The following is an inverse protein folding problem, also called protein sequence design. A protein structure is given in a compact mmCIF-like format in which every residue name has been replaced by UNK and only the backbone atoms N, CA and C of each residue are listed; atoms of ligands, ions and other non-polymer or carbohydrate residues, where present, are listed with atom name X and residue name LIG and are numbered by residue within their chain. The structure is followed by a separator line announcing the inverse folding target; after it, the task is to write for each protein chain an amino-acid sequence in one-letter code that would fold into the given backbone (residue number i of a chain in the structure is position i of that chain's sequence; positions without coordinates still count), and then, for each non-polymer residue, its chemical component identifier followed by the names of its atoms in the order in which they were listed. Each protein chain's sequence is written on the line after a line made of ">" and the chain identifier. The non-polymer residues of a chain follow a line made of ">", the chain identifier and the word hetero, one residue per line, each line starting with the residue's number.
data_IF_080838787129
#
_entry.id   IF_080838787129
#
_cell.length_a   1.000
_cell.length_b   1.000
_cell.length_c   1.000
_cell.angle_alpha   90.00
_cell.angle_beta   90.00
_cell.angle_gamma   90.00
#
_symmetry.space_group_name_H-M   'P 1'
#
loop_
_entity.id
_entity.type
_entity.pdbx_description
1 polymer ?
#
# COMPACT_ATOMS: atom_id res chain seq x y z
N UNK A 1 1.49 -13.03 7.08
CA UNK A 1 0.31 -11.85 6.81
C UNK A 1 -0.64 -12.26 8.40
N UNK A 2 -1.34 -13.06 8.49
CA UNK A 2 -2.08 -13.68 9.61
C UNK A 2 -1.84 -13.03 11.09
N UNK A 3 -0.71 -13.64 11.24
CA UNK A 3 0.26 -13.12 12.76
C UNK A 3 0.55 -11.78 13.17
N UNK A 4 0.92 -11.14 12.12
CA UNK A 4 1.08 -9.33 11.58
C UNK A 4 0.14 -9.00 12.12
N UNK A 5 -1.20 -9.19 11.22
CA UNK A 5 -2.68 -8.43 11.65
C UNK A 5 -3.15 -8.72 13.25
N UNK A 6 -2.89 -10.05 13.58
CA UNK A 6 -3.67 -10.15 14.72
C UNK A 6 -2.69 -9.48 16.23
N UNK A 7 -1.40 -9.02 15.27
CA UNK A 7 -0.61 -8.66 16.59
C UNK A 7 -0.42 -6.87 16.12
N UNK A 8 -1.10 -6.57 15.06
CA UNK A 8 -1.59 -4.74 14.69
C UNK A 8 -2.91 -4.55 15.31
N UNK A 9 -3.47 -5.57 15.42
CA UNK A 9 -5.28 -5.15 15.30
C UNK A 9 -5.43 -5.29 17.21
N UNK A 10 -4.91 -6.58 17.63
CA UNK A 10 -4.82 -7.17 18.71
C UNK A 10 -6.19 -8.01 19.04
N UNK A 11 -7.23 -7.15 20.00
CA UNK A 11 -8.58 -7.61 20.48
C UNK A 11 -9.89 -7.02 19.46
N UNK A 12 -9.42 -5.75 18.08
CA UNK A 12 -9.77 -5.34 17.08
C UNK A 12 -10.23 -6.62 16.29
N UNK A 13 -9.57 -8.00 16.31
CA UNK A 13 -9.82 -8.73 15.67
C UNK A 13 -10.67 -10.10 16.81
N UNK A 14 -11.96 -10.00 16.38
CA UNK A 14 -12.41 -10.94 17.28
C UNK A 14 -11.86 -12.42 16.38
N UNK A 15 -11.66 -13.10 15.48
CA UNK A 15 -11.05 -14.20 14.42
C UNK A 15 -10.79 -13.58 13.33
N UNK A 16 -9.63 -14.51 13.29
CA UNK A 16 -9.10 -14.89 11.65
C UNK A 16 -9.04 -16.28 11.48
N UNK A 17 -9.25 -16.81 10.24
CA UNK A 17 -9.69 -17.70 9.54
C UNK A 17 -8.58 -18.00 8.37
N UNK A 18 -7.96 -18.89 8.37
CA UNK A 18 -7.09 -19.43 7.19
C UNK A 18 -7.90 -20.52 6.43
N UNK A 19 -8.82 -20.42 5.40
CA UNK A 19 -8.95 -20.88 4.54
C UNK A 19 -8.11 -21.89 2.91
N UNK A 20 -7.98 -22.82 3.28
CA UNK A 20 -7.57 -23.25 2.14
C UNK A 20 -8.26 -22.87 0.70
N UNK A 21 -7.34 -22.25 -0.34
CA UNK A 21 -8.04 -22.40 -1.68
C UNK A 21 -7.06 -23.11 -3.17
N UNK A 22 -7.67 -23.15 -3.73
CA UNK A 22 -7.59 -23.81 -5.24
C UNK A 22 -6.44 -23.11 -5.37
N UNK A 23 -5.19 -24.24 -6.32
CA UNK A 23 -3.95 -23.27 -6.87
C UNK A 23 -3.69 -21.71 -7.16
N UNK A 24 -3.33 -21.10 -6.81
CA UNK A 24 -2.94 -19.59 -6.90
C UNK A 24 -3.93 -18.69 -6.39
N UNK A 25 -4.92 -19.01 -5.20
CA UNK A 25 -6.06 -18.48 -4.62
C UNK A 25 -5.56 -17.86 -3.75
N UNK A 26 -5.20 -16.23 -3.50
CA UNK A 26 -5.06 -15.25 -1.98
C UNK A 26 -5.64 -14.44 -2.37
N UNK A 27 -6.94 -15.17 -1.32
CA UNK A 27 -8.25 -13.74 -1.40
C UNK A 27 -7.66 -12.84 0.13
N UNK A 28 -8.12 -11.59 0.56
CA UNK A 28 -8.25 -11.24 2.04
C UNK A 28 -9.99 -10.84 1.71
N UNK A 29 -10.25 -11.59 2.98
CA UNK A 29 -11.97 -11.03 2.91
C UNK A 29 -11.83 -10.00 4.64
N UNK A 30 -12.27 -9.42 4.86
CA UNK A 30 -13.01 -8.87 6.10
C UNK A 30 -14.16 -8.36 6.26
N UNK A 31 -15.11 -8.91 7.18
CA UNK A 31 -16.61 -9.13 7.59
C UNK A 31 -17.21 -9.70 6.24
N UNK A 32 -16.28 -10.69 5.53
CA UNK A 32 -17.09 -10.77 4.16
C UNK A 32 -17.04 -10.42 2.74
N UNK A 33 -16.62 -9.06 3.03
CA UNK A 33 -15.64 -8.39 2.18
C UNK A 33 -14.54 -8.73 1.23
N UNK A 34 -14.22 -8.47 0.22
CA UNK A 34 -13.30 -8.74 -0.20
C UNK A 34 -12.17 -7.39 -0.72
N UNK A 35 -11.40 -7.53 0.34
CA UNK A 35 -10.20 -5.85 0.45
C UNK A 35 -9.06 -6.22 -0.61
N UNK A 36 -8.62 -7.45 -0.97
CA UNK A 36 -7.74 -7.73 -1.78
C UNK A 36 -8.05 -9.01 -2.56
N UNK A 37 -7.96 -9.41 -3.81
CA UNK A 37 -7.45 -10.36 -4.96
C UNK A 37 -6.47 -10.24 -5.02
N UNK A 38 -5.39 -11.37 -5.22
CA UNK A 38 -4.12 -11.43 -5.87
C UNK A 38 -4.49 -11.49 -7.80
N UNK A 39 -5.59 -12.15 -7.95
CA UNK A 39 -6.46 -12.62 -9.42
C UNK A 39 -6.00 -11.27 -10.11
N UNK A 40 -6.54 -10.54 -9.27
CA UNK A 40 -7.04 -8.72 -9.99
C UNK A 40 -5.16 -8.19 -9.97
N UNK A 41 -5.22 -7.77 -8.86
CA UNK A 41 -4.04 -7.40 -8.80
C UNK A 41 -2.41 -8.14 -9.28
N UNK A 42 -2.82 -9.35 -9.70
CA UNK A 42 -1.27 -9.77 -10.19
C UNK A 42 0.06 -9.82 -8.99
N UNK A 43 -0.33 -9.81 -7.66
CA UNK A 43 0.47 -9.52 -6.91
C UNK A 43 0.02 -10.45 -5.75
N UNK A 44 1.23 -10.59 -4.94
CA UNK A 44 0.60 -10.63 -3.45
C UNK A 44 0.51 -9.09 -2.63
N UNK A 45 -0.38 -8.48 -1.53
CA UNK A 45 -0.56 -7.46 -0.92
C UNK A 45 0.83 -7.44 -0.11
N UNK A 46 1.48 -6.52 0.26
CA UNK A 46 2.61 -5.70 0.75
C UNK A 46 2.17 -5.78 2.59
N UNK A 47 2.67 -6.26 3.48
CA UNK A 47 2.24 -6.00 4.48
C UNK A 47 1.39 -4.83 4.63
N UNK A 48 1.94 -3.74 4.66
CA UNK A 48 1.56 -2.39 4.75
C UNK A 48 0.19 -2.15 4.45
N UNK A 49 0.10 -2.55 2.80
CA UNK A 49 -1.20 -2.33 2.65
C UNK A 49 -2.03 -3.38 2.79
N UNK A 50 -2.01 -4.64 3.13
CA UNK A 50 -2.68 -5.53 4.31
C UNK A 50 -3.38 -4.68 5.49
N UNK A 51 -2.35 -4.03 6.17
CA UNK A 51 -2.62 -3.47 7.28
C UNK A 51 -3.77 -2.20 6.83
N UNK A 52 -3.44 -1.58 6.00
CA UNK A 52 -4.31 -0.39 5.56
C UNK A 52 -6.03 -0.59 4.84
N UNK A 53 -5.80 -1.81 4.30
CA UNK A 53 -7.14 -2.45 3.76
C UNK A 53 -7.89 -2.52 4.86
N UNK A 54 -7.49 -3.39 5.87
CA UNK A 54 -8.28 -4.00 7.20
C UNK A 54 -8.56 -3.15 8.15
N UNK A 55 -7.57 -2.00 8.14
CA UNK A 55 -8.14 -1.01 9.16
C UNK A 55 -8.90 -0.22 8.45
N UNK A 56 -9.08 0.15 7.34
CA UNK A 56 -10.59 1.23 6.60
C UNK A 56 -11.96 0.26 7.06
N UNK A 57 -11.61 -0.67 7.24
CA UNK A 57 -12.97 -1.42 7.24
C UNK A 57 -13.49 -1.64 9.16
N UNK A 58 -12.45 -1.95 9.69
CA UNK A 58 -12.57 -2.49 11.23
C UNK A 58 -12.21 -1.29 12.23
N UNK A 59 -11.08 -0.22 11.84
CA UNK A 59 -10.95 0.56 12.89
C UNK A 59 -10.48 1.82 12.09
N UNK A 60 -11.30 2.83 11.35
CA UNK A 60 -10.83 3.77 10.36
C UNK A 60 -9.88 4.52 11.51
N UNK A 61 -10.31 4.93 12.43
CA UNK A 61 -9.67 6.21 13.31
C UNK A 61 -8.25 5.37 13.86
N UNK A 62 -7.91 4.51 13.26
CA UNK A 62 -6.65 3.89 14.44
C UNK A 62 -5.38 3.94 13.52
N UNK A 63 -4.65 5.01 14.13
CA UNK A 63 -3.41 4.58 13.32
C UNK A 63 -2.33 3.74 13.27
N UNK A 64 -1.91 3.73 12.19
CA UNK A 64 -0.97 1.93 11.75
C UNK A 64 0.92 2.62 11.91
N UNK A 65 0.88 3.87 12.46
CA UNK A 65 2.21 4.20 12.64
C UNK A 65 3.06 4.97 11.36
N UNK A 66 4.44 4.07 10.95
CA UNK A 66 5.31 3.50 9.96
C UNK A 66 3.88 3.21 8.58
N UNK A 67 3.05 2.75 8.76
CA UNK A 67 2.41 1.88 7.72
C UNK A 67 1.27 2.99 7.60
N UNK A 68 0.94 4.19 7.99
CA UNK A 68 0.00 5.24 7.63
C UNK A 68 0.61 5.85 6.03
N UNK A 69 2.01 6.33 6.02
CA UNK A 69 2.53 6.80 4.81
C UNK A 69 2.33 6.06 3.83
N UNK A 70 1.65 7.20 2.66
CA UNK A 70 1.60 6.28 1.30
C UNK A 70 3.01 6.13 0.97
N UNK A 71 3.43 5.02 0.31
CA UNK A 71 4.65 4.71 0.00
C UNK A 71 4.72 4.63 -1.53
N UNK A 72 5.71 6.19 -1.68
CA UNK A 72 6.08 6.83 -2.84
C UNK A 72 7.31 6.29 -2.86
N UNK A 73 6.96 5.01 -4.34
CA UNK A 73 7.94 4.42 -5.26
C UNK A 73 7.14 4.52 -6.01
N UNK A 74 8.66 5.54 -7.22
CA UNK A 74 7.79 5.50 -8.46
C UNK A 74 7.63 6.85 -9.07
N UNK A 75 8.18 8.32 -9.19
CA UNK A 75 8.32 9.03 -9.87
C UNK A 75 9.86 9.71 -9.99
N UNK A 76 10.84 9.02 -10.32
CA UNK A 76 12.05 9.53 -10.73
C UNK A 76 12.04 9.51 -12.32
N UNK A 77 11.57 10.64 -13.24
CA UNK A 77 12.54 10.99 -14.78
C UNK A 77 11.95 12.27 -14.93
N UNK A 78 12.28 13.62 -14.77
CA UNK A 78 13.60 13.56 -15.59
C UNK A 78 14.36 15.43 -15.30
N UNK A 79 15.00 15.20 -14.48
CA UNK A 79 16.03 16.68 -14.76
C UNK A 79 16.51 17.37 -16.04
N UNK A 80 15.77 18.15 -16.56
CA UNK A 80 16.27 18.77 -17.63
C UNK A 80 17.42 19.50 -17.10
N UNK A 81 18.66 19.87 -17.30
CA UNK A 81 19.75 21.04 -16.98
C UNK A 81 19.31 22.00 -17.80
N UNK A 82 18.93 23.09 -16.73
CA UNK A 82 18.91 24.41 -17.34
C UNK A 82 20.22 25.00 -18.04
N UNK A 83 20.19 24.69 -19.60
CA UNK A 83 21.42 25.72 -19.92
C UNK A 83 20.65 27.37 -20.03
N UNK A 84 21.88 27.85 -19.17
CA UNK A 84 21.75 29.38 -19.18
C UNK A 84 21.39 30.14 -20.46
N UNK A 85 20.83 31.45 -20.97
CA UNK A 85 20.47 31.61 -22.07
C UNK A 85 21.89 32.62 -22.39
N UNK A 86 21.75 32.57 -23.90
CA UNK A 86 22.73 33.34 -24.57
C UNK A 86 22.74 35.00 -24.04
N UNK A 87 23.33 35.77 -23.95
CA UNK A 87 23.50 36.91 -23.42
C UNK A 87 23.66 37.93 -24.87
N UNK A 88 22.78 38.11 -25.83
CA UNK A 88 23.29 39.50 -26.66
C UNK A 88 24.29 40.45 -26.42
N UNK A 89 24.40 40.54 -27.65
CA UNK A 89 25.15 41.86 -28.10
C UNK A 89 25.10 43.30 -26.83
N UNK A 90 26.30 43.94 -26.72
CA UNK A 90 26.31 45.45 -26.94
C UNK A 90 27.48 45.05 -27.48
N UNK A 91 27.80 46.82 -28.40
CA UNK A 91 28.82 47.51 -29.17
C UNK A 91 29.84 48.46 -28.26
N UNK A 92 30.90 48.37 -28.90
CA UNK A 92 31.71 49.80 -28.83
C UNK A 92 32.87 49.44 -29.07
#
# INVERSE_FOLDING_TARGET
>A
MAQELLLTFGNTIGELALIPGKSGTFIVRVNGDVVFDRKDHGRFPEMKEAKQLVRVIIAPEMGLGHSDSVVKSAVMEKQETPSPPAVGNTAT
#
